data_IF_213016349952
#
_entry.id   IF_213016349952
#
_cell.length_a   1.000
_cell.length_b   1.000
_cell.length_c   1.000
_cell.angle_alpha   90.00
_cell.angle_beta   90.00
_cell.angle_gamma   90.00
#
_symmetry.space_group_name_H-M   'P 1'
#
loop_
_entity.id
_entity.type
_entity.pdbx_description
1 polymer ?
#
# COMPACT_ATOMS: atom_id res chain seq x y z
N UNK A 1 -4.95 -7.22 -7.08
CA UNK A 1 -5.84 -6.87 -6.40
C UNK A 1 -5.26 -5.40 -5.66
N UNK A 2 -5.98 -4.23 -5.28
CA UNK A 2 -5.74 -3.21 -4.56
C UNK A 2 -5.85 -3.05 -3.24
N UNK A 3 -5.45 -2.98 -2.34
CA UNK A 3 -5.79 -2.68 -0.74
C UNK A 3 -5.55 -1.34 -0.19
N UNK A 4 -6.69 -0.66 0.60
CA UNK A 4 -6.36 -0.03 1.28
C UNK A 4 -5.23 0.18 2.07
N UNK A 5 -4.70 1.80 2.63
CA UNK A 5 -3.76 1.43 3.69
C UNK A 5 -4.75 1.03 5.38
N UNK A 6 -5.77 0.99 5.41
CA UNK A 6 -6.61 0.33 6.51
C UNK A 6 -5.95 -1.36 6.51
N UNK A 7 -6.74 -2.34 5.44
CA UNK A 7 -6.60 -3.39 5.07
C UNK A 7 -5.45 -4.02 4.77
N UNK A 8 -3.88 -3.30 4.85
CA UNK A 8 -3.33 -4.26 4.59
C UNK A 8 -2.54 -4.62 5.86
N UNK A 9 -2.44 -3.51 6.78
CA UNK A 9 -2.50 -4.01 8.22
C UNK A 9 -2.50 -4.99 8.60
N UNK A 10 -4.38 -5.41 8.55
CA UNK A 10 -5.37 -6.34 8.77
C UNK A 10 -4.92 -7.49 8.38
N UNK A 11 -4.60 -7.38 6.80
CA UNK A 11 -4.05 -8.99 6.05
C UNK A 11 -2.53 -8.79 6.55
N UNK A 12 -1.47 -8.35 6.47
CA UNK A 12 -0.16 -8.43 6.75
C UNK A 12 0.55 -8.08 7.80
N UNK A 13 -0.36 -7.40 8.11
CA UNK A 13 0.30 -7.00 9.72
C UNK A 13 1.37 -5.50 10.01
N UNK A 14 1.61 -5.06 8.54
CA UNK A 14 2.83 -3.84 8.20
C UNK A 14 1.55 -2.78 8.73
N UNK A 15 3.04 -2.15 9.28
CA UNK A 15 2.60 -0.41 9.52
C UNK A 15 2.14 0.53 8.49
N UNK A 16 1.53 1.22 8.92
CA UNK A 16 0.98 2.44 7.41
C UNK A 16 2.23 3.15 7.23
N UNK A 17 3.11 3.27 8.11
CA UNK A 17 3.96 5.01 8.16
C UNK A 17 5.10 3.66 7.05
N UNK A 18 5.82 2.46 7.12
CA UNK A 18 6.57 1.92 6.40
C UNK A 18 5.68 1.41 5.14
N UNK A 19 4.37 1.18 4.88
CA UNK A 19 3.65 1.66 3.70
C UNK A 19 4.36 2.60 2.52
N UNK A 20 3.90 3.80 3.35
CA UNK A 20 4.55 4.96 2.92
C UNK A 20 5.76 5.22 2.52
N UNK A 21 6.19 4.81 3.27
CA UNK A 21 8.15 4.82 3.08
C UNK A 21 8.21 3.68 1.40
N UNK A 22 7.96 2.95 2.38
CA UNK A 22 8.20 1.81 0.21
C UNK A 22 7.59 2.12 -0.97
N UNK A 23 6.59 2.73 -0.27
CA UNK A 23 5.38 3.85 -1.54
C UNK A 23 6.57 4.88 -2.38
N UNK A 24 7.37 5.53 -1.33
CA UNK A 24 8.05 6.27 -1.85
C UNK A 24 9.44 6.27 -2.03
N UNK A 25 10.05 4.95 -1.52
CA UNK A 25 10.50 4.07 -2.02
C UNK A 25 10.95 3.46 -3.36
N UNK A 26 9.50 3.33 -3.97
CA UNK A 26 9.60 2.37 -5.42
C UNK A 26 9.57 0.92 -4.97
N UNK A 27 9.37 0.82 -3.80
CA UNK A 27 9.41 -0.79 -3.55
C UNK A 27 8.25 -1.67 -3.55
N UNK A 28 6.92 -0.66 -3.50
CA UNK A 28 5.78 -1.17 -3.60
C UNK A 28 5.14 -0.05 -4.51
N UNK A 29 4.05 -0.93 -5.32
CA UNK A 29 3.23 -0.43 -6.32
C UNK A 29 1.97 0.33 -5.69
N UNK A 30 1.47 1.58 -6.02
CA UNK A 30 0.61 2.18 -5.25
C UNK A 30 -0.42 2.94 -6.17
N UNK A 31 -1.71 3.24 -6.36
CA UNK A 31 -2.53 3.83 -6.90
C UNK A 31 -2.86 4.80 -6.38
N UNK A 32 -2.86 6.34 -7.19
CA UNK A 32 -3.92 7.05 -6.16
C UNK A 32 -5.22 7.65 -6.94
N UNK A 33 -5.89 7.67 -6.37
CA UNK A 33 -7.69 7.72 -6.77
C UNK A 33 -7.60 9.11 -6.73
N UNK A 34 -8.53 9.67 -7.85
CA UNK A 34 -9.12 11.30 -7.95
C UNK A 34 -9.16 12.01 -6.81
N UNK A 35 -9.37 11.31 -5.65
CA UNK A 35 -9.21 12.22 -4.21
C UNK A 35 -8.49 11.78 -3.24
N UNK A 36 -7.24 11.62 -3.96
CA UNK A 36 -5.33 11.17 -3.27
C UNK A 36 -5.60 10.47 -2.35
N UNK A 37 -6.43 9.60 -2.00
CA UNK A 37 -6.47 8.14 -1.25
C UNK A 37 -5.38 7.02 -2.26
N UNK A 38 -4.49 6.55 -1.11
CA UNK A 38 -3.34 5.82 -1.93
C UNK A 38 -4.05 4.20 -1.69
N UNK A 39 -4.01 3.30 -2.89
CA UNK A 39 -4.36 2.35 -2.76
C UNK A 39 -3.19 1.28 -3.05
N UNK A 40 -2.71 0.25 -2.92
CA UNK A 40 -1.45 -0.36 -2.32
C UNK A 40 -1.71 -1.86 -3.31
N UNK A 41 -0.96 -1.79 -4.51
CA UNK A 41 -1.12 -3.06 -5.50
C UNK A 41 -0.57 -4.64 -4.16
N UNK A 42 -1.82 -5.35 -3.99
CA UNK A 42 -2.05 -7.00 -3.43
C UNK A 42 -0.61 -7.41 -4.01
N UNK A 43 -0.12 -7.55 -5.32
CA UNK A 43 1.11 -8.41 -6.04
C UNK A 43 1.86 -8.02 -5.70
N UNK A 44 2.23 -6.71 -5.20
CA UNK A 44 3.51 -5.52 -4.97
C UNK A 44 4.09 -5.89 -3.43
N UNK A 45 2.81 -5.89 -2.81
CA UNK A 45 3.28 -6.76 -0.88
C UNK A 45 3.22 -8.04 -0.82
N UNK A 46 3.20 -8.74 -1.79
CA UNK A 46 3.79 -10.38 -1.54
C UNK A 46 5.13 -11.35 -2.19
N UNK A 47 5.51 -9.73 -2.96
CA UNK A 47 6.70 -10.24 -3.03
C UNK A 47 7.95 -9.13 -2.55
#
# INVERSE_FOLDING_TARGET
>A
MYLTPKQVPEKFGYHPKSLSRWAEEGKIKFTKRPGGHKRYLLSSLEE
#
